data_IF_822615854471
#
_entry.id   IF_822615854471
#
_cell.length_a   1.000
_cell.length_b   1.000
_cell.length_c   1.000
_cell.angle_alpha   90.00
_cell.angle_beta   90.00
_cell.angle_gamma   90.00
#
_symmetry.space_group_name_H-M   'P 1'
#
loop_
_entity.id
_entity.type
_entity.pdbx_description
1 polymer ?
#
# COMPACT_ATOMS: atom_id res chain seq x y z
N UNK A 1 7.31 22.14 -16.88
CA UNK A 1 7.74 21.36 -15.79
C UNK A 1 6.52 21.50 -14.92
N UNK A 2 5.54 20.13 -15.34
CA UNK A 2 4.27 20.09 -14.20
C UNK A 2 5.00 19.93 -12.91
N UNK A 3 4.86 20.22 -12.05
CA UNK A 3 4.76 20.15 -10.84
C UNK A 3 3.74 19.23 -10.41
N UNK A 4 4.26 17.83 -10.17
CA UNK A 4 3.16 17.17 -9.16
C UNK A 4 2.42 17.46 -8.17
N UNK A 5 0.80 17.80 -8.11
CA UNK A 5 -0.20 18.38 -6.87
C UNK A 5 0.22 17.34 -5.89
N UNK A 6 -0.21 17.91 -4.89
CA UNK A 6 0.15 17.03 -3.60
C UNK A 6 -1.06 15.55 -3.54
N UNK A 7 -2.16 15.92 -4.32
CA UNK A 7 -3.12 14.48 -4.80
C UNK A 7 -2.51 13.62 -5.68
N UNK A 8 -1.40 14.37 -6.48
CA UNK A 8 -1.49 13.37 -7.72
C UNK A 8 0.26 12.35 -6.87
N UNK A 9 0.78 12.89 -6.22
CA UNK A 9 1.69 12.27 -5.30
C UNK A 9 0.89 11.42 -3.66
N UNK A 10 -0.30 11.96 -3.42
CA UNK A 10 -1.11 11.13 -2.65
C UNK A 10 -1.64 9.74 -3.14
N UNK A 11 -2.06 10.20 -4.21
CA UNK A 11 -2.93 8.70 -5.10
C UNK A 11 -1.28 7.82 -5.47
N UNK A 12 -0.50 8.48 -6.00
CA UNK A 12 0.62 7.39 -6.18
C UNK A 12 1.24 6.66 -4.63
N UNK A 13 1.03 7.42 -3.60
CA UNK A 13 1.16 6.72 -2.75
C UNK A 13 0.34 5.80 -1.86
N UNK A 14 -0.82 5.86 -2.29
CA UNK A 14 -2.21 4.69 -2.54
C UNK A 14 -1.98 3.48 -2.89
N UNK A 15 -1.72 3.71 -4.56
CA UNK A 15 -1.49 2.98 -5.45
C UNK A 15 -0.33 1.80 -5.33
N UNK A 16 1.25 2.73 -4.51
CA UNK A 16 1.82 1.77 -3.90
C UNK A 16 1.46 1.28 -2.83
N UNK A 17 1.20 1.61 -2.19
CA UNK A 17 1.16 0.62 -1.19
C UNK A 17 -0.27 -0.46 -0.86
N UNK A 18 -1.05 -0.23 -1.97
CA UNK A 18 -2.06 -1.19 -2.71
C UNK A 18 -1.20 -2.59 -3.13
N UNK A 19 -0.30 -1.77 -4.01
CA UNK A 19 0.71 -2.67 -5.11
C UNK A 19 1.81 -3.49 -3.86
N UNK A 20 2.19 -2.91 -3.08
CA UNK A 20 2.99 -3.30 -1.58
C UNK A 20 2.27 -4.48 -1.20
N UNK A 21 0.88 -4.53 -0.61
CA UNK A 21 -0.02 -4.94 -0.24
C UNK A 21 0.05 -6.54 -0.70
N UNK A 22 -0.62 -6.30 -2.11
CA UNK A 22 -0.70 -7.24 -3.06
C UNK A 22 0.52 -8.27 -2.90
N UNK A 23 1.64 -7.85 -3.59
CA UNK A 23 2.80 -8.39 -3.35
C UNK A 23 3.20 -9.17 -2.59
N UNK A 24 3.07 -8.66 -1.12
CA UNK A 24 3.68 -9.75 -0.31
C UNK A 24 2.52 -10.41 0.10
N UNK A 25 1.19 -10.03 0.01
CA UNK A 25 -0.03 -11.11 0.07
C UNK A 25 0.48 -12.32 -0.81
N UNK A 26 1.18 -12.12 -1.89
CA UNK A 26 0.97 -13.24 -2.87
C UNK A 26 2.72 -13.62 -2.61
N UNK A 27 3.69 -13.19 -1.59
CA UNK A 27 5.19 -14.11 -1.51
C UNK A 27 5.15 -15.00 -0.48
N UNK A 28 4.42 -14.54 0.84
CA UNK A 28 4.27 -15.04 1.25
C UNK A 28 3.62 -16.87 1.48
N UNK A 29 2.72 -16.68 0.13
CA UNK A 29 2.11 -18.24 0.06
C UNK A 29 3.54 -19.13 -0.34
N UNK A 30 4.17 -18.82 -1.24
CA UNK A 30 5.71 -18.98 -1.96
C UNK A 30 6.63 -19.39 -0.91
N UNK A 31 6.79 -18.98 0.33
CA UNK A 31 7.74 -19.27 1.56
C UNK A 31 7.23 -20.10 2.35
N UNK A 32 8.22 -21.47 2.40
CA UNK A 32 8.47 -22.72 3.26
C UNK A 32 8.99 -22.06 4.38
N UNK A 33 9.75 -20.68 4.77
CA UNK A 33 10.03 -20.54 5.77
C UNK A 33 9.06 -19.98 6.99
N UNK A 34 8.90 -20.50 7.97
CA UNK A 34 7.86 -20.00 8.74
C UNK A 34 8.37 -18.27 9.48
N UNK A 35 9.22 -17.93 9.67
CA UNK A 35 9.73 -16.92 10.41
C UNK A 35 9.26 -15.84 9.29
N UNK A 36 10.15 -16.26 7.93
CA UNK A 36 10.06 -15.01 7.24
C UNK A 36 8.64 -15.25 6.33
N UNK A 37 7.59 -16.17 6.42
CA UNK A 37 6.21 -15.84 5.87
C UNK A 37 6.12 -15.00 6.89
N UNK A 38 6.05 -14.92 8.45
CA UNK A 38 5.47 -14.09 9.22
C UNK A 38 5.88 -12.57 9.19
N UNK A 39 7.30 -12.67 8.38
CA UNK A 39 7.60 -10.91 8.15
C UNK A 39 6.51 -10.68 6.69
N UNK A 40 6.62 -11.05 5.51
CA UNK A 40 6.02 -11.02 4.75
C UNK A 40 4.45 -10.64 5.21
N UNK A 41 3.46 -11.65 6.26
CA UNK A 41 2.49 -11.35 6.62
C UNK A 41 2.13 -9.84 7.12
N UNK A 42 3.29 -9.87 7.88
CA UNK A 42 3.42 -8.38 8.67
C UNK A 42 3.37 -7.20 7.50
N UNK A 43 4.45 -7.26 6.61
CA UNK A 43 4.41 -6.45 5.87
C UNK A 43 3.31 -6.25 4.62
N UNK A 44 2.75 -7.20 4.16
CA UNK A 44 1.32 -6.93 3.62
C UNK A 44 0.30 -6.04 4.64
N UNK A 45 0.00 -6.41 5.94
CA UNK A 45 -0.92 -6.27 6.86
C UNK A 45 -0.26 -4.31 6.82
N UNK A 46 0.58 -4.02 7.31
CA UNK A 46 1.04 -2.76 7.41
C UNK A 46 1.09 -2.06 5.88
N UNK A 47 1.50 -2.69 4.59
CA UNK A 47 0.90 -2.01 3.67
C UNK A 47 -0.59 -2.01 3.14
N UNK A 48 -1.23 -2.57 3.51
CA UNK A 48 -2.59 -2.45 3.70
C UNK A 48 -3.26 -1.26 4.48
N UNK A 49 -2.64 -1.47 5.79
CA UNK A 49 -3.28 -0.16 6.33
C UNK A 49 -2.88 1.28 6.37
N UNK A 50 -1.60 1.22 5.27
CA UNK A 50 -0.73 2.63 4.70
C UNK A 50 -1.53 3.25 3.67
N UNK A 51 -2.23 1.91 2.67
CA UNK A 51 -3.25 2.15 1.80
C UNK A 51 -4.40 3.05 2.15
N UNK A 52 -4.94 2.17 3.25
CA UNK A 52 -6.25 3.00 3.66
C UNK A 52 -5.97 3.98 4.54
N UNK A 53 -5.12 4.74 4.83
CA UNK A 53 -4.69 5.73 5.08
C UNK A 53 -4.79 7.07 4.05
N UNK A 54 -3.98 6.53 2.97
CA UNK A 54 -4.28 7.52 2.14
C UNK A 54 -5.06 7.60 1.59
N UNK A 55 -6.04 6.01 1.27
CA UNK A 55 -7.24 6.73 0.59
C UNK A 55 -8.57 7.39 1.39
N UNK A 56 -8.69 6.85 2.65
CA UNK A 56 -9.07 8.20 3.74
C UNK A 56 -9.03 9.80 2.96
N UNK A 57 -7.67 9.72 3.52
CA UNK A 57 -7.10 10.88 3.20
C UNK A 57 -7.54 12.17 1.75
N UNK A 58 -7.29 11.08 0.76
CA UNK A 58 -7.75 11.31 -0.45
C UNK A 58 -9.30 11.53 -0.50
N UNK A 59 -10.02 10.67 0.46
CA UNK A 59 -11.47 10.87 0.09
C UNK A 59 -11.85 12.03 1.11
N UNK A 60 -11.32 12.39 1.86
CA UNK A 60 -11.84 13.65 2.81
C UNK A 60 -11.06 14.98 1.81
N UNK A 61 -10.41 14.86 0.59
CA UNK A 61 -10.02 15.74 0.44
C UNK A 61 -11.13 15.77 -1.00
N UNK A 62 -11.92 15.31 -1.17
CA UNK A 62 -13.21 15.23 -1.88
C UNK A 62 -13.00 14.55 -3.38
N UNK A 63 -11.84 13.98 -2.95
CA UNK A 63 -10.96 13.30 -4.56
C UNK A 63 -11.33 11.83 -4.60
N UNK A 64 -11.27 11.17 -5.82
CA UNK A 64 -11.37 9.47 -5.32
C UNK A 64 -10.31 8.34 -5.63
N UNK A 65 -9.84 7.45 -4.43
CA UNK A 65 -8.36 6.87 -4.91
C UNK A 65 -8.60 5.85 -5.88
#
# INVERSE_FOLDING_TARGET
MNKLSDMDMLQDYEKDARMAALAYALIQTEIIDPALRKVLSKASHEAAESQQKAANLILSRGDRP
#
